data_IF_305809965418
#
_entry.id   IF_305809965418
#
_cell.length_a   1.000
_cell.length_b   1.000
_cell.length_c   1.000
_cell.angle_alpha   90.00
_cell.angle_beta   90.00
_cell.angle_gamma   90.00
#
_symmetry.space_group_name_H-M   'P 1'
#
loop_
_entity.id
_entity.type
_entity.pdbx_description
1 polymer ?
#
# COMPACT_ATOMS: atom_id res chain seq x y z
N UNK A 1 -26.40 19.65 22.23
CA UNK A 1 -24.97 18.91 22.25
C UNK A 1 -23.73 21.05 22.78
N UNK A 2 -23.39 19.73 23.49
CA UNK A 2 -22.29 20.80 24.59
C UNK A 2 -20.67 21.03 23.63
N UNK A 3 -20.40 22.13 23.29
CA UNK A 3 -18.72 22.18 23.08
C UNK A 3 -18.56 22.59 23.46
N UNK A 4 -17.64 21.65 24.94
CA UNK A 4 -16.35 21.49 25.36
C UNK A 4 -15.24 22.16 24.71
N UNK A 5 -14.57 23.36 25.01
CA UNK A 5 -13.69 23.71 24.84
C UNK A 5 -12.55 23.47 25.23
N UNK A 6 -11.93 22.34 25.18
CA UNK A 6 -10.56 21.55 25.68
C UNK A 6 -9.50 22.51 26.19
N UNK A 7 -8.96 23.33 25.14
CA UNK A 7 -7.73 23.77 25.01
C UNK A 7 -8.12 25.22 24.08
N UNK A 8 -6.74 25.96 24.10
CA UNK A 8 -7.32 27.22 22.93
C UNK A 8 -6.34 26.84 21.59
N UNK A 9 -5.24 25.79 22.00
CA UNK A 9 -3.96 25.00 21.24
C UNK A 9 -4.67 24.02 20.16
N UNK A 10 -5.75 23.44 21.22
CA UNK A 10 -6.21 22.02 19.78
C UNK A 10 -7.49 22.56 18.80
N UNK A 11 -7.16 22.26 17.55
CA UNK A 11 -7.42 23.07 16.57
C UNK A 11 -7.85 21.45 15.63
N UNK A 12 -9.37 21.19 15.31
CA UNK A 12 -9.58 20.85 14.32
C UNK A 12 -9.04 20.70 12.75
N UNK A 13 -7.99 20.95 12.49
CA UNK A 13 -7.47 21.15 11.46
C UNK A 13 -7.42 19.99 10.01
N UNK A 14 -8.06 19.03 10.28
CA UNK A 14 -8.09 18.18 9.14
C UNK A 14 -6.71 17.10 9.22
N UNK A 15 -5.67 17.90 10.17
CA UNK A 15 -4.62 17.01 10.54
C UNK A 15 -4.22 15.99 11.32
N UNK A 16 -5.68 15.95 12.24
CA UNK A 16 -5.79 14.71 12.68
C UNK A 16 -6.74 13.63 11.90
N UNK A 17 -7.51 13.41 10.58
CA UNK A 17 -7.85 12.77 10.10
C UNK A 17 -6.79 12.54 9.17
N UNK A 18 -5.69 12.93 8.78
CA UNK A 18 -4.68 12.51 7.99
C UNK A 18 -3.92 11.68 8.45
N UNK A 19 -3.00 12.65 10.39
CA UNK A 19 -2.54 11.17 11.00
C UNK A 19 -3.34 10.17 11.30
N UNK A 20 -4.56 10.14 11.61
CA UNK A 20 -4.99 9.05 12.13
C UNK A 20 -4.94 7.92 10.82
N UNK A 21 -5.23 8.31 9.74
CA UNK A 21 -5.34 7.36 8.38
C UNK A 21 -3.58 7.01 7.73
N UNK A 22 -2.68 7.26 8.67
CA UNK A 22 -1.16 7.06 8.37
C UNK A 22 -1.31 6.08 9.12
N UNK A 23 -0.20 4.90 8.48
CA UNK A 23 0.38 3.81 8.84
C UNK A 23 1.65 4.06 9.60
N UNK A 24 1.68 3.39 10.73
CA UNK A 24 3.23 3.66 11.13
C UNK A 24 4.40 3.23 9.99
N UNK A 25 4.46 2.60 9.01
CA UNK A 25 5.21 1.91 7.63
C UNK A 25 4.89 2.14 7.05
N UNK A 26 4.10 3.68 6.49
CA UNK A 26 4.01 4.62 5.35
C UNK A 26 5.36 5.56 5.37
N UNK A 27 5.71 6.34 4.54
CA UNK A 27 6.68 7.21 4.20
C UNK A 27 6.74 8.06 4.53
N UNK A 28 5.42 8.54 4.50
CA UNK A 28 4.58 10.07 4.91
C UNK A 28 3.59 10.04 5.55
N UNK A 29 2.58 11.24 5.72
CA UNK A 29 1.03 11.14 6.14
C UNK A 29 0.65 10.65 4.81
N UNK A 30 -0.69 9.70 5.15
CA UNK A 30 -1.34 9.36 4.33
C UNK A 30 -2.07 10.77 3.18
N UNK A 31 -3.20 10.32 2.39
CA UNK A 31 -3.45 11.79 1.60
C UNK A 31 -3.16 12.77 1.14
N UNK A 32 -1.67 12.71 1.62
CA UNK A 32 -0.96 13.49 0.77
C UNK A 32 -0.34 13.78 -0.41
N UNK A 33 -0.67 12.33 -1.32
CA UNK A 33 -0.41 11.91 -2.52
C UNK A 33 -1.59 12.26 -3.51
N UNK A 34 -1.42 11.77 -4.43
CA UNK A 34 -2.78 11.60 -5.55
C UNK A 34 -3.96 11.65 -4.79
N UNK A 35 -5.15 12.32 -5.13
CA UNK A 35 -6.53 11.69 -4.92
C UNK A 35 -6.98 10.23 -5.77
N UNK A 36 -7.23 9.64 -4.38
CA UNK A 36 -7.83 8.14 -5.06
C UNK A 36 -7.00 6.98 -5.34
N UNK A 37 -5.19 7.51 -5.32
CA UNK A 37 -4.35 6.50 -5.10
C UNK A 37 -4.08 6.27 -3.87
N UNK A 38 -3.77 4.66 -3.81
CA UNK A 38 -3.36 4.02 -2.67
C UNK A 38 -1.94 3.44 -2.98
N UNK A 39 -1.47 2.96 -1.29
CA UNK A 39 -0.28 3.18 -1.03
C UNK A 39 0.31 1.20 -1.86
N UNK A 40 -0.99 0.98 -2.41
CA UNK A 40 -0.34 -0.83 -3.26
C UNK A 40 -0.35 -0.38 -4.34
N UNK A 41 -0.60 0.65 -5.16
CA UNK A 41 -0.39 1.40 -6.54
C UNK A 41 0.64 1.74 -6.66
N UNK A 42 2.01 2.05 -5.46
CA UNK A 42 3.13 2.84 -5.32
C UNK A 42 4.09 1.59 -5.73
N UNK A 43 5.03 2.10 -6.58
CA UNK A 43 6.55 1.40 -7.23
C UNK A 43 6.92 1.08 -5.81
N UNK A 44 6.97 2.06 -4.44
CA UNK A 44 7.95 1.29 -3.37
C UNK A 44 6.79 0.60 -2.31
N UNK A 45 5.82 -0.11 -2.78
CA UNK A 45 5.02 -0.98 -1.98
C UNK A 45 4.99 -2.73 -2.39
N UNK A 46 5.95 -3.19 -1.86
CA UNK A 46 6.24 -4.80 -2.59
C UNK A 46 7.08 -5.52 -1.37
N UNK A 47 7.34 -6.61 -1.52
CA UNK A 47 7.85 -7.66 -0.81
C UNK A 47 9.39 -7.72 -1.52
N UNK A 48 10.24 -7.93 -0.58
CA UNK A 48 11.41 -8.55 -1.56
C UNK A 48 11.70 -9.87 -1.47
N UNK A 49 11.70 -10.58 -2.65
CA UNK A 49 12.52 -12.12 -2.66
C UNK A 49 13.56 -12.14 -2.75
N UNK A 50 14.22 -13.48 -2.27
CA UNK A 50 15.52 -13.48 -2.43
C UNK A 50 15.31 -14.62 -3.52
N UNK A 51 15.57 -14.43 -4.98
CA UNK A 51 15.68 -15.21 -6.27
C UNK A 51 16.98 -15.63 -6.69
N UNK A 52 17.58 -17.00 -7.19
CA UNK A 52 18.98 -17.14 -7.39
C UNK A 52 18.69 -16.75 -8.68
N UNK A 53 19.83 -15.55 -9.24
CA UNK A 53 20.01 -15.78 -10.80
C UNK A 53 21.12 -15.99 -11.24
N UNK A 54 21.61 -16.61 -12.24
CA UNK A 54 22.97 -17.33 -12.48
C UNK A 54 23.80 -17.34 -11.50
N UNK A 55 24.02 -18.22 -10.86
CA UNK A 55 24.25 -18.84 -9.27
C UNK A 55 24.23 -17.65 -7.86
N UNK A 56 24.08 -15.94 -7.94
CA UNK A 56 24.14 -15.45 -7.38
C UNK A 56 22.78 -15.42 -6.51
N UNK A 57 22.84 -15.02 -4.94
CA UNK A 57 21.27 -14.40 -4.70
C UNK A 57 21.06 -12.52 -4.38
N UNK A 58 19.79 -12.65 -5.37
CA UNK A 58 19.39 -10.99 -5.72
C UNK A 58 17.96 -11.38 -5.00
N UNK A 59 18.06 -10.03 -4.39
CA UNK A 59 16.23 -9.64 -3.74
C UNK A 59 16.09 -8.72 -4.37
N UNK A 60 15.08 -9.43 -5.41
CA UNK A 60 13.81 -8.66 -6.29
C UNK A 60 12.85 -8.36 -5.63
N UNK A 61 12.03 -7.13 -5.80
CA UNK A 61 10.63 -6.10 -5.92
C UNK A 61 9.59 -7.64 -6.10
N UNK A 62 8.86 -7.82 -5.29
CA UNK A 62 7.69 -8.56 -5.86
C UNK A 62 6.08 -8.16 -5.37
N UNK A 63 5.50 -8.58 -6.19
CA UNK A 63 4.04 -7.76 -6.09
C UNK A 63 3.18 -8.96 -4.40
N UNK A 64 2.74 -8.22 -3.61
CA UNK A 64 2.09 -9.08 -2.42
C UNK A 64 0.88 -10.19 -3.09
N UNK A 65 1.44 -11.02 -2.61
CA UNK A 65 -0.02 -12.23 -3.15
C UNK A 65 -1.23 -11.66 -2.53
N UNK A 66 -2.06 -12.90 -3.00
CA UNK A 66 -3.88 -12.42 -1.67
C UNK A 66 -3.87 -13.45 -0.83
N UNK A 67 -4.95 -13.07 0.05
CA UNK A 67 -5.08 -14.47 0.79
C UNK A 67 -5.87 -14.98 0.26
N UNK A 68 -5.91 -16.71 0.58
CA UNK A 68 -6.32 -17.76 0.29
C UNK A 68 -8.21 -17.69 0.53
N UNK A 69 -8.71 -18.51 -0.11
CA UNK A 69 -10.40 -19.03 0.44
C UNK A 69 -11.02 -19.08 1.56
N UNK A 70 -9.48 -19.56 2.61
CA UNK A 70 -9.40 -20.01 3.97
C UNK A 70 -9.65 -18.82 5.11
N UNK A 71 -9.06 -17.90 4.40
CA UNK A 71 -9.09 -16.77 5.16
C UNK A 71 -10.38 -16.17 5.46
N UNK A 72 -10.79 -16.19 6.81
CA UNK A 72 -12.09 -15.87 7.13
C UNK A 72 -12.72 -14.40 6.95
N UNK A 73 -11.75 -13.35 7.21
CA UNK A 73 -11.94 -12.08 7.33
C UNK A 73 -11.76 -11.54 6.20
N UNK A 74 -11.18 -12.00 5.17
CA UNK A 74 -10.76 -11.44 3.69
C UNK A 74 -10.55 -12.20 2.76
N UNK A 75 -11.34 -13.15 2.35
CA UNK A 75 -11.04 -14.04 1.09
C UNK A 75 -10.57 -13.83 -0.27
N UNK A 76 -9.61 -13.55 -0.54
CA UNK A 76 -8.79 -13.06 -1.93
C UNK A 76 -8.53 -11.41 -1.96
N UNK A 77 -8.84 -11.62 -0.80
CA UNK A 77 -8.26 -9.63 -0.07
C UNK A 77 -6.69 -9.76 -0.75
N UNK A 78 -6.15 -8.41 -0.87
CA UNK A 78 -4.25 -8.33 -1.34
C UNK A 78 -3.98 -8.24 0.28
N UNK A 79 -2.35 -8.61 0.51
CA UNK A 79 -1.34 -9.42 1.74
C UNK A 79 -1.37 -7.38 1.85
N UNK A 80 -0.97 -7.49 2.85
CA UNK A 80 0.00 -5.90 3.10
C UNK A 80 1.27 -6.37 2.61
N UNK A 81 2.24 -4.74 2.58
CA UNK A 81 3.45 -4.86 1.71
C UNK A 81 4.58 -4.12 2.62
N UNK A 82 5.25 -3.67 2.62
CA UNK A 82 6.05 -3.03 3.14
C UNK A 82 5.92 -1.48 2.26
N UNK A 83 6.16 -0.34 2.70
CA UNK A 83 6.58 0.79 2.04
C UNK A 83 8.50 0.95 2.33
N UNK A 84 8.81 0.50 0.51
CA UNK A 84 10.60 0.29 0.84
C UNK A 84 11.16 1.66 -0.37
N UNK A 85 9.81 3.20 0.06
CA UNK A 85 11.24 4.53 -0.32
C UNK A 85 12.22 4.55 1.12
N UNK A 86 13.33 4.77 0.40
CA UNK A 86 14.71 4.87 1.25
C UNK A 86 14.34 5.82 1.68
N UNK A 87 14.46 6.47 3.30
CA UNK A 87 14.48 6.92 4.03
C UNK A 87 14.94 7.02 5.30
N UNK A 88 15.40 8.19 6.11
CA UNK A 88 16.33 7.45 7.93
C UNK A 88 15.55 7.26 8.83
N UNK A 89 15.26 6.15 9.19
CA UNK A 89 14.79 5.87 10.73
C UNK A 89 13.61 5.43 10.51
N UNK A 90 13.05 4.90 9.20
CA UNK A 90 11.70 4.48 8.96
C UNK A 90 11.59 3.11 9.64
N UNK A 91 9.90 3.23 10.10
CA UNK A 91 9.87 1.95 10.60
C UNK A 91 9.30 0.51 9.40
N UNK A 92 9.94 -0.44 9.86
CA UNK A 92 9.75 -1.51 9.35
C UNK A 92 8.58 -1.94 9.77
N UNK A 93 7.11 -1.57 9.30
CA UNK A 93 6.10 -1.91 9.61
C UNK A 93 4.97 -2.04 7.77
N UNK A 94 3.98 -3.29 8.15
CA UNK A 94 3.51 -3.33 6.64
C UNK A 94 3.00 -2.27 7.15
N UNK A 95 2.01 -2.06 5.75
CA UNK A 95 1.03 -1.00 4.81
C UNK A 95 -0.17 -1.48 4.41
N UNK A 96 -1.06 -1.39 4.70
CA UNK A 96 -2.45 -1.95 4.17
C UNK A 96 -2.43 -1.85 2.79
N UNK A 97 -2.56 -2.56 1.84
CA UNK A 97 -2.94 -2.35 -0.02
C UNK A 97 -4.06 -0.75 0.20
N UNK A 98 -4.91 -0.68 1.02
CA UNK A 98 -5.66 0.76 0.56
C UNK A 98 -5.48 1.66 1.58
N UNK A 99 -4.16 1.98 2.04
CA UNK A 99 -3.69 2.97 2.43
C UNK A 99 -3.77 3.85 1.58
N UNK A 100 -4.36 5.46 1.86
CA UNK A 100 -4.18 6.61 0.84
C UNK A 100 -2.58 6.65 0.45
N UNK A 101 -2.35 7.23 -0.55
CA UNK A 101 -1.25 7.39 -1.13
C UNK A 101 -0.34 8.71 -0.50
N UNK A 102 0.67 8.90 0.46
CA UNK A 102 1.09 10.26 0.87
C UNK A 102 1.99 10.79 -0.79
N UNK A 103 2.85 11.98 -0.51
CA UNK A 103 3.26 12.83 -1.40
C UNK A 103 4.58 12.07 -1.88
N UNK A 104 5.26 10.69 -1.24
CA UNK A 104 6.01 10.41 -1.94
C UNK A 104 5.84 9.48 -2.66
N UNK A 105 4.50 9.33 -3.17
CA UNK A 105 3.69 8.32 -4.02
C UNK A 105 4.80 8.60 -5.64
N UNK A 106 4.83 7.16 -6.00
CA UNK A 106 5.09 7.31 -7.15
C UNK A 106 4.57 5.75 -7.94
N UNK A 107 3.85 6.17 -9.06
CA UNK A 107 3.21 4.87 -9.48
C UNK A 107 3.92 4.02 -9.80
N UNK A 108 3.08 2.81 -9.88
CA UNK A 108 3.79 1.57 -10.27
C UNK A 108 4.11 1.32 -12.11
N UNK A 109 4.37 1.44 -12.96
CA UNK A 109 4.45 0.96 -13.89
C UNK A 109 4.05 -0.46 -14.65
N UNK A 110 2.85 -0.15 -15.31
CA UNK A 110 1.79 -1.40 -15.24
C UNK A 110 2.52 -2.36 -16.21
N UNK A 111 3.53 -2.42 -16.88
CA UNK A 111 4.69 -3.25 -17.18
C UNK A 111 5.37 -4.03 -16.45
N UNK A 112 4.44 -4.87 -15.58
CA UNK A 112 4.49 -6.21 -15.34
C UNK A 112 3.93 -7.45 -14.97
N UNK A 113 3.02 -6.96 -15.44
CA UNK A 113 1.96 -8.16 -15.52
C UNK A 113 2.10 -9.17 -16.59
N UNK A 114 2.81 -9.94 -16.87
CA UNK A 114 2.86 -11.10 -17.52
C UNK A 114 1.88 -12.17 -17.37
N UNK A 115 0.44 -11.72 -17.04
CA UNK A 115 -0.65 -12.67 -16.78
C UNK A 115 -1.22 -12.63 -17.82
N UNK A 116 -0.78 -13.44 -18.86
CA UNK A 116 -1.22 -14.60 -20.16
C UNK A 116 -2.30 -15.41 -19.19
N UNK A 117 -3.36 -15.20 -20.34
CA UNK A 117 -4.72 -15.81 -19.90
C UNK A 117 -5.68 -16.15 -19.04
N UNK A 118 -6.44 -15.08 -19.24
CA UNK A 118 -8.03 -14.98 -19.23
C UNK A 118 -8.93 -14.78 -20.09
N UNK A 119 -9.06 -15.16 -21.53
CA UNK A 119 -9.81 -14.74 -22.13
C UNK A 119 -11.48 -14.97 -22.08
N UNK A 120 -12.29 -13.94 -21.76
CA UNK A 120 -13.51 -14.74 -21.85
C UNK A 120 -14.40 -15.30 -22.29
N UNK A 121 -15.14 -16.17 -21.99
CA UNK A 121 -15.82 -17.31 -22.49
C UNK A 121 -16.46 -16.71 -24.02
N UNK A 122 -16.54 -17.29 -24.78
CA UNK A 122 -17.40 -16.88 -26.50
C UNK A 122 -19.35 -17.03 -25.79
N UNK A 123 -19.75 -15.39 -25.70
CA UNK A 123 -21.30 -15.38 -25.62
C UNK A 123 -21.30 -15.85 -27.13
N UNK A 124 -22.04 -16.82 -27.16
CA UNK A 124 -22.62 -17.30 -28.48
C UNK A 124 -24.46 -16.50 -28.56
N UNK A 125 -24.61 -16.16 -29.37
CA UNK A 125 -26.06 -15.39 -29.44
C UNK A 125 -27.24 -16.49 -29.28
#
# INVERSE_FOLDING_TARGET
MVTLKVSPRLTDDGSHSAIAATHLGQAHIAGTGPTDATCSQCAFWHLWKRVKINGEVQQTPIEPGRYSARHKENPAGRKDALCNKPMMNKSNRKVPPHAPACRFFTPRDVQSGKDQNLDPPPVHL
#
